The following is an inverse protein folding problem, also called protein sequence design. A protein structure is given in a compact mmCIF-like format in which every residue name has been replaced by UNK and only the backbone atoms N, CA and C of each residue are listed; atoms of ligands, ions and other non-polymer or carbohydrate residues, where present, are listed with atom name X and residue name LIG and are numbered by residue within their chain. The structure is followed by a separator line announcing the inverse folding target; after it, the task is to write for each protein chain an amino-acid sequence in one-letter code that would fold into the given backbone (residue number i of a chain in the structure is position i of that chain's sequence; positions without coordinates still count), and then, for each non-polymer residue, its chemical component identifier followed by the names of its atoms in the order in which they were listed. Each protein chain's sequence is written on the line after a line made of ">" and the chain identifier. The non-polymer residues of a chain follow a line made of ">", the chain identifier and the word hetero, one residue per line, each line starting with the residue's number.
data_IF_461386558999
#
_entry.id   IF_461386558999
#
_cell.length_a   1.000
_cell.length_b   1.000
_cell.length_c   1.000
_cell.angle_alpha   90.00
_cell.angle_beta   90.00
_cell.angle_gamma   90.00
#
_symmetry.space_group_name_H-M   'P 1'
#
loop_
_entity.id
_entity.type
_entity.pdbx_description
1 polymer ?
#
# COMPACT_ATOMS: atom_id res chain seq x y z
N UNK A 1 -6.27 4.23 -15.87
CA UNK A 1 -6.26 3.53 -14.55
C UNK A 1 -7.39 4.19 -13.68
N UNK A 2 -7.90 3.48 -12.70
CA UNK A 2 -8.96 3.93 -11.74
C UNK A 2 -8.31 3.60 -10.24
N UNK A 3 -7.63 5.04 -9.46
CA UNK A 3 -7.13 4.99 -8.41
C UNK A 3 -8.01 4.05 -7.19
N UNK A 4 -7.27 2.93 -6.97
CA UNK A 4 -7.97 2.19 -5.84
C UNK A 4 -6.91 2.68 -4.38
N UNK A 5 -8.11 2.81 -3.54
CA UNK A 5 -7.08 2.74 -1.91
C UNK A 5 -7.57 1.40 -0.95
N UNK A 6 -6.97 1.45 -0.24
CA UNK A 6 -6.98 1.21 1.38
C UNK A 6 -6.52 1.83 2.28
N UNK A 7 -7.16 1.08 3.60
CA UNK A 7 -6.77 2.29 4.29
C UNK A 7 -6.44 1.46 5.90
N UNK A 8 -5.56 1.91 6.71
CA UNK A 8 -5.15 1.32 8.17
C UNK A 8 -5.88 2.48 9.06
N UNK A 9 -6.56 1.40 9.80
CA UNK A 9 -7.14 2.32 10.62
C UNK A 9 -6.60 2.13 12.26
N UNK A 10 -6.43 3.45 12.46
CA UNK A 10 -5.02 3.79 13.93
C UNK A 10 -5.71 2.94 15.67
N UNK A 11 -6.78 2.99 15.34
CA UNK A 11 -7.52 2.77 16.24
C UNK A 11 -9.11 1.82 15.87
N UNK A 12 -9.01 0.65 15.53
CA UNK A 12 -8.64 -0.59 16.28
C UNK A 12 -7.83 -1.38 15.87
N UNK A 13 -6.59 -1.15 14.91
CA UNK A 13 -6.09 -1.54 14.11
C UNK A 13 -6.37 -2.39 13.54
N UNK A 14 -6.67 -2.81 12.05
CA UNK A 14 -7.15 -3.16 11.02
C UNK A 14 -7.07 -3.21 9.71
N UNK A 15 -7.24 -3.64 8.85
CA UNK A 15 -7.49 -3.08 7.52
C UNK A 15 -8.34 -2.64 6.97
N UNK A 16 -8.51 -1.74 6.02
CA UNK A 16 -10.03 -1.75 6.07
C UNK A 16 -10.28 -1.37 4.08
N UNK A 17 -11.30 -1.85 3.23
CA UNK A 17 -11.45 -1.33 1.86
C UNK A 17 -11.75 0.02 2.35
N UNK A 18 -11.50 0.91 1.07
CA UNK A 18 -11.49 2.36 0.81
C UNK A 18 -13.03 2.15 -0.05
N UNK A 19 -14.04 2.94 0.16
CA UNK A 19 -15.12 2.88 -0.50
C UNK A 19 -15.48 4.55 -1.71
N UNK A 20 -15.04 5.40 -0.73
CA UNK A 20 -15.18 6.88 -0.92
C UNK A 20 -13.96 7.56 -0.11
N UNK A 21 -13.62 8.42 -0.79
CA UNK A 21 -13.11 9.93 -0.13
C UNK A 21 -13.34 10.90 -0.81
N UNK A 22 -14.03 12.06 0.42
CA UNK A 22 -14.66 13.51 0.70
C UNK A 22 -13.71 13.99 1.08
N UNK A 23 -13.13 14.72 -0.15
CA UNK A 23 -11.92 15.94 0.04
C UNK A 23 -12.54 17.10 0.73
N UNK A 24 -13.72 17.50 0.33
CA UNK A 24 -15.09 18.29 1.15
C UNK A 24 -14.92 18.56 2.74
N UNK A 25 -15.60 17.32 2.57
CA UNK A 25 -15.65 17.18 4.41
C UNK A 25 -14.42 16.52 5.23
N UNK A 26 -13.65 15.97 4.67
CA UNK A 26 -12.43 14.81 4.91
C UNK A 26 -12.61 14.10 5.45
N UNK A 27 -13.56 12.87 5.19
CA UNK A 27 -13.76 11.85 5.74
C UNK A 27 -13.85 11.07 4.80
N UNK A 28 -13.27 9.58 4.92
CA UNK A 28 -13.11 8.46 4.42
C UNK A 28 -14.11 7.54 4.19
N UNK A 29 -15.09 6.86 3.84
CA UNK A 29 -16.05 5.90 3.78
C UNK A 29 -15.08 4.55 3.69
N UNK A 30 -15.20 3.80 4.78
CA UNK A 30 -14.17 2.31 4.98
C UNK A 30 -15.23 1.14 5.11
N UNK A 31 -14.50 -0.06 5.17
CA UNK A 31 -14.91 -1.37 5.47
C UNK A 31 -14.15 -1.87 5.83
N UNK A 32 -14.29 -3.00 6.94
CA UNK A 32 -13.05 -3.78 7.13
C UNK A 32 -12.98 -4.94 6.31
N UNK A 33 -11.97 -5.08 6.02
CA UNK A 33 -11.59 -6.08 5.07
C UNK A 33 -12.26 -7.96 5.58
N UNK A 34 -12.85 -8.68 4.51
CA UNK A 34 -13.39 -9.66 5.28
C UNK A 34 -14.67 -9.92 5.90
N UNK A 35 -14.92 -8.70 6.05
CA UNK A 35 -16.40 -8.86 6.67
C UNK A 35 -17.63 -8.82 5.42
N UNK A 36 -17.94 -10.12 5.50
CA UNK A 36 -18.59 -10.52 4.19
C UNK A 36 -20.71 -10.60 4.41
N UNK A 37 -20.53 -10.62 6.08
CA UNK A 37 -21.94 -10.42 6.30
C UNK A 37 -22.85 -8.71 6.98
N UNK A 38 -21.87 -8.40 7.24
CA UNK A 38 -21.74 -6.87 7.56
C UNK A 38 -20.83 -5.93 6.96
N UNK A 39 -20.99 -5.34 5.25
CA UNK A 39 -20.80 -4.56 5.07
C UNK A 39 -20.94 -3.30 6.31
N UNK A 40 -20.48 -2.90 7.44
CA UNK A 40 -21.00 -1.32 8.17
C UNK A 40 -19.76 -0.56 7.64
N UNK A 41 -20.10 0.08 6.43
CA UNK A 41 -19.39 1.44 6.21
C UNK A 41 -19.48 2.30 7.38
N UNK A 42 -18.31 2.54 7.36
CA UNK A 42 -17.91 3.57 8.49
C UNK A 42 -17.29 4.71 7.68
N UNK A 43 -17.47 6.16 8.11
CA UNK A 43 -17.01 7.74 7.74
C UNK A 43 -16.27 7.71 8.73
N UNK A 44 -15.08 7.91 8.58
CA UNK A 44 -13.87 8.33 9.42
C UNK A 44 -13.09 9.45 9.21
N UNK A 45 -12.59 10.33 9.90
CA UNK A 45 -11.62 11.54 9.92
C UNK A 45 -10.39 11.04 9.06
N UNK A 46 -9.57 11.94 8.27
CA UNK A 46 -8.59 11.15 7.69
C UNK A 46 -7.06 11.17 8.29
N UNK A 47 -7.70 12.05 10.00
CA UNK A 47 -6.18 11.51 10.95
C UNK A 47 -6.56 10.35 11.75
N UNK A 48 -7.35 9.33 11.58
CA UNK A 48 -7.64 8.52 12.18
C UNK A 48 -7.43 7.27 11.57
N UNK A 49 -7.03 7.32 9.97
CA UNK A 49 -6.53 6.08 9.43
C UNK A 49 -5.03 6.63 8.57
N UNK A 50 -4.37 5.82 7.67
CA UNK A 50 -3.70 6.15 6.62
C UNK A 50 -3.85 5.55 5.28
N UNK A 51 -4.07 6.48 4.40
CA UNK A 51 -4.36 5.68 3.40
C UNK A 51 -3.29 5.10 2.64
N UNK A 52 -3.28 3.94 1.93
CA UNK A 52 -2.33 3.20 0.96
C UNK A 52 -2.85 3.09 -0.33
N UNK A 53 -2.58 4.05 -1.23
CA UNK A 53 -2.66 3.23 -2.60
C UNK A 53 -2.50 2.38 -3.29
N UNK A 54 -3.11 1.77 -4.04
CA UNK A 54 -2.91 0.66 -5.25
C UNK A 54 -1.77 1.48 -5.92
N UNK A 55 -0.55 0.39 -6.71
CA UNK A 55 0.37 1.00 -7.34
C UNK A 55 -0.31 0.59 -9.41
N UNK A 56 -1.11 -0.20 -9.35
CA UNK A 56 -1.90 -1.01 -10.21
C UNK A 56 -0.83 -2.22 -11.06
N UNK A 57 0.29 -2.40 -9.80
CA UNK A 57 1.02 -3.74 -10.07
C UNK A 57 0.35 -5.24 -9.37
N UNK A 58 0.88 -6.03 -9.79
CA UNK A 58 0.19 -6.84 -8.96
C UNK A 58 1.71 -8.22 -8.68
N UNK A 59 1.58 -8.95 -7.45
CA UNK A 59 2.97 -9.68 -6.95
C UNK A 59 2.45 -11.10 -7.63
N UNK A 60 3.26 -12.35 -7.43
CA UNK A 60 3.28 -13.58 -8.11
C UNK A 60 2.07 -14.18 -7.74
N UNK A 61 1.29 -14.25 -6.59
CA UNK A 61 0.00 -14.48 -6.89
C UNK A 61 -1.17 -13.63 -7.54
N UNK A 62 -1.04 -12.85 -8.01
CA UNK A 62 -1.77 -12.07 -8.63
C UNK A 62 -2.16 -10.89 -7.91
N UNK A 63 -1.75 -10.70 -6.39
CA UNK A 63 -2.58 -10.22 -5.42
C UNK A 63 -1.79 -8.69 -5.83
N UNK A 64 -2.85 -7.03 -5.78
CA UNK A 64 -2.56 -6.01 -6.17
C UNK A 64 -1.47 -5.51 -5.00
N UNK A 65 -1.02 -4.33 -5.48
CA UNK A 65 0.25 -4.26 -4.27
C UNK A 65 -0.10 -2.92 -4.19
N UNK A 66 0.14 -2.60 -3.06
CA UNK A 66 -0.08 -0.83 -2.53
C UNK A 66 1.13 -0.34 -2.19
N UNK A 67 0.92 1.10 -2.01
CA UNK A 67 2.38 1.54 -1.06
C UNK A 67 1.84 1.58 -0.01
N UNK A 68 3.24 0.78 0.68
CA UNK A 68 3.01 0.49 1.89
C UNK A 68 3.51 -1.49 2.11
N UNK A 69 2.97 -1.70 1.26
CA UNK A 69 3.45 -3.02 0.95
C UNK A 69 4.65 -3.31 1.93
N UNK A 70 5.11 -4.56 1.95
CA UNK A 70 6.46 -5.29 2.18
C UNK A 70 6.36 -6.46 1.20
N UNK A 71 7.48 -6.40 0.02
CA UNK A 71 7.49 -7.85 -0.56
C UNK A 71 8.36 -8.20 -0.06
N UNK A 72 8.85 -9.26 -1.06
CA UNK A 72 9.87 -10.46 -1.12
C UNK A 72 10.23 -10.06 -2.27
N UNK A 73 11.49 -9.33 -2.77
CA UNK A 73 12.29 -9.44 -3.81
C UNK A 73 12.51 -11.04 -4.56
N UNK A 74 13.19 -10.62 -6.01
CA UNK A 74 13.59 -12.06 -6.22
C UNK A 74 14.83 -12.18 -5.96
N UNK A 75 16.03 -11.55 -4.77
CA UNK A 75 17.05 -12.03 -4.13
C UNK A 75 17.01 -12.45 -3.19
N UNK A 76 15.64 -12.57 -2.38
CA UNK A 76 15.28 -13.08 -1.35
C UNK A 76 15.22 -11.74 0.20
N UNK A 77 15.21 -10.66 -0.32
CA UNK A 77 15.33 -9.54 0.52
C UNK A 77 14.07 -8.76 0.75
N UNK A 78 13.29 -8.29 2.04
CA UNK A 78 12.10 -7.60 2.44
C UNK A 78 12.34 -6.18 2.29
N UNK A 79 11.57 -5.59 0.81
CA UNK A 79 11.37 -4.13 1.16
C UNK A 79 10.11 -3.93 1.52
N UNK A 80 10.16 -2.35 1.92
CA UNK A 80 8.90 -1.66 2.10
C UNK A 80 8.81 -0.78 0.39
N UNK A 81 7.65 -1.33 -0.03
CA UNK A 81 7.29 -0.52 -1.49
C UNK A 81 6.73 0.99 -0.85
N UNK A 82 7.47 2.34 -1.70
CA UNK A 82 6.76 3.63 -1.29
C UNK A 82 7.08 4.01 -2.46
N UNK A 83 6.63 5.03 -2.37
CA UNK A 83 6.53 6.32 -3.86
C UNK A 83 7.35 7.40 -3.42
N UNK A 84 8.26 7.45 -4.34
CA UNK A 84 9.42 8.80 -3.95
C UNK A 84 9.01 9.84 -4.90
N UNK A 85 8.32 11.10 -3.55
CA UNK A 85 7.33 11.89 -4.35
C UNK A 85 8.49 13.20 -4.71
N UNK A 86 9.57 12.99 -4.61
CA UNK A 86 10.84 14.14 -5.32
C UNK A 86 11.29 13.55 -6.96
N UNK A 87 11.13 12.03 -7.67
CA UNK A 87 10.68 11.90 -8.52
C UNK A 87 9.53 11.66 -9.42
N UNK A 88 8.88 12.09 -8.33
CA UNK A 88 7.16 11.56 -9.09
C UNK A 88 6.99 12.85 -10.47
N UNK A 89 6.90 12.42 -11.64
CA UNK A 89 6.67 12.69 -12.59
C UNK A 89 7.69 13.46 -13.20
N UNK A 90 9.25 13.87 -13.11
CA UNK A 90 10.12 14.02 -12.78
C UNK A 90 10.88 13.58 -14.08
N UNK A 91 10.68 12.20 -14.90
CA UNK A 91 10.61 11.53 -15.98
C UNK A 91 9.66 11.31 -16.94
N UNK A 92 9.90 12.49 -18.45
CA UNK A 92 9.13 11.96 -19.16
C UNK A 92 9.10 10.75 -19.96
N UNK A 93 8.12 10.45 -19.74
CA UNK A 93 8.04 8.68 -19.96
C UNK A 93 7.29 8.10 -18.92
N UNK A 94 7.08 8.39 -17.79
CA UNK A 94 5.39 8.11 -17.11
C UNK A 94 5.96 6.59 -16.15
N UNK A 95 6.96 6.57 -15.99
CA UNK A 95 7.47 5.58 -15.33
C UNK A 95 6.78 5.66 -13.91
N UNK A 96 6.18 4.68 -13.01
CA UNK A 96 5.60 5.19 -11.64
C UNK A 96 6.54 4.97 -11.33
N UNK A 97 6.97 6.08 -10.22
CA UNK A 97 8.11 6.15 -8.77
C UNK A 97 7.61 5.43 -8.04
N UNK A 98 7.55 4.48 -8.09
CA UNK A 98 7.32 2.93 -7.17
C UNK A 98 8.39 2.43 -6.96
N UNK A 99 8.71 2.27 -5.76
CA UNK A 99 10.61 1.80 -5.78
C UNK A 99 10.67 1.17 -4.18
N UNK A 100 11.34 0.27 -4.18
CA UNK A 100 11.61 -0.38 -3.18
C UNK A 100 13.24 -0.05 -2.52
N UNK A 101 12.80 0.43 -0.78
CA UNK A 101 12.91 1.08 -0.14
C UNK A 101 14.32 0.21 0.10
N UNK A 102 15.63 1.57 -0.30
CA UNK A 102 16.96 0.69 0.42
C UNK A 102 17.51 0.29 -1.09
N UNK A 103 17.14 0.44 -2.29
CA UNK A 103 17.04 -0.02 -3.77
C UNK A 103 17.48 1.55 -4.23
N UNK A 104 18.88 1.89 -4.53
CA UNK A 104 19.30 2.72 -4.63
C UNK A 104 19.50 3.07 -6.69
N UNK A 105 19.10 1.93 -7.05
CA UNK A 105 19.86 1.78 -9.04
C UNK A 105 18.16 1.71 -9.71
N UNK A 106 17.06 2.34 -8.94
CA UNK A 106 15.67 1.62 -9.41
C UNK A 106 15.20 -0.12 -9.36
N UNK A 107 13.91 0.09 -9.60
CA UNK A 107 13.61 -1.73 -9.70
C UNK A 107 12.71 -1.30 -10.72
N UNK A 108 13.03 -2.91 -11.68
CA UNK A 108 12.20 -3.48 -12.34
C UNK A 108 10.83 -4.05 -11.78
N UNK A 109 9.91 -3.91 -11.95
CA UNK A 109 8.81 -4.58 -11.03
C UNK A 109 8.26 -6.11 -12.04
N UNK A 110 9.19 -7.33 -11.64
CA UNK A 110 8.88 -8.65 -12.26
C UNK A 110 7.24 -9.34 -12.35
N UNK A 111 6.80 -9.20 -11.24
CA UNK A 111 5.84 -9.38 -11.00
C UNK A 111 6.47 -11.35 -10.25
N UNK A 112 7.43 -11.70 -9.81
CA UNK A 112 8.16 -12.76 -8.99
C UNK A 112 7.81 -12.12 -7.76
N UNK A 113 7.63 -10.51 -7.66
CA UNK A 113 7.50 -10.47 -5.81
C UNK A 113 6.81 -10.80 -5.29
N UNK A 114 6.64 -11.48 -3.79
CA UNK A 114 5.93 -11.56 -3.16
C UNK A 114 5.29 -10.93 -1.58
N UNK A 115 4.29 -10.24 -1.59
CA UNK A 115 3.67 -9.69 -0.55
C UNK A 115 3.53 -10.14 0.58
N UNK A 116 4.60 -9.82 1.41
CA UNK A 116 4.74 -10.49 3.09
C UNK A 116 4.32 -10.01 3.95
N UNK A 117 3.75 -8.49 3.70
CA UNK A 117 3.03 -7.85 4.79
C UNK A 117 2.79 -6.71 4.50
N UNK A 118 2.36 -5.58 5.45
CA UNK A 118 2.95 -4.42 5.49
C UNK A 118 3.11 -3.62 6.30
N UNK A 119 3.56 -2.17 6.59
CA UNK A 119 4.35 -1.61 7.42
C UNK A 119 3.60 -1.44 8.56
N UNK A 120 2.35 -1.42 8.62
CA UNK A 120 1.16 -1.24 9.78
C UNK A 120 1.00 -2.47 10.38
N UNK A 121 0.93 -3.62 9.71
CA UNK A 121 0.24 -5.34 10.39
C UNK A 121 1.61 -5.60 10.41
N UNK A 122 2.86 -5.41 10.17
CA UNK A 122 4.44 -6.49 9.99
C UNK A 122 5.50 -5.17 9.98
N UNK A 123 5.58 -4.59 11.11
CA UNK A 123 6.48 -3.64 11.04
C UNK A 123 8.44 -4.57 11.16
N UNK A 124 7.72 -5.61 11.93
CA UNK A 124 8.88 -6.42 12.45
C UNK A 124 9.90 -7.29 11.16
N UNK A 125 9.28 -6.90 10.22
CA UNK A 125 9.51 -7.62 8.72
C UNK A 125 10.59 -7.12 7.97
N UNK A 126 10.55 -5.38 8.72
CA UNK A 126 11.86 -4.90 7.98
C UNK A 126 12.74 -4.61 9.27
N UNK A 127 13.22 -4.78 10.00
CA UNK A 127 13.52 -5.27 11.79
C UNK A 127 14.73 -6.19 10.60
N UNK A 128 15.80 -5.80 10.80
CA UNK A 128 16.96 -6.60 10.20
C UNK A 128 17.10 -7.57 11.50
N UNK A 129 17.43 -9.08 11.14
CA UNK A 129 17.77 -9.73 11.92
C UNK A 129 19.27 -10.00 11.35
N UNK A 130 19.61 -9.35 12.75
CA UNK A 130 21.51 -9.33 12.93
C UNK A 130 22.19 -10.78 12.49
#
# INVERSE_FOLDING_TARGET
>A
MIPKFRAWMKSPKWMCDVTNISFDSKLVDICQQGDIERSTEISVEFDEIELMQSTGLKDKNGKEVFIGDIVKCTRGCSHEVYLEKEYGGTFIGGMPAIYLKGLLSGYAWTEDEEIIGNVYENKELLEDKE
#
